data_IF_975715903912
#
_entry.id   IF_975715903912
#
_cell.length_a   1.000
_cell.length_b   1.000
_cell.length_c   1.000
_cell.angle_alpha   90.00
_cell.angle_beta   90.00
_cell.angle_gamma   90.00
#
_symmetry.space_group_name_H-M   'P 1'
#
loop_
_entity.id
_entity.type
_entity.pdbx_description
1 polymer ?
#
# COMPACT_ATOMS: atom_id res chain seq x y z
N UNK A 1 -13.50 -10.68 -1.83
CA UNK A 1 -11.88 -10.34 -2.60
C UNK A 1 -11.82 -8.96 -2.57
N UNK A 2 -10.88 -8.18 -2.56
CA UNK A 2 -10.48 -6.90 -1.61
C UNK A 2 -9.38 -6.28 -2.56
N UNK A 3 -8.99 -5.18 -3.19
CA UNK A 3 -8.02 -4.41 -3.71
C UNK A 3 -7.81 -3.32 -3.28
N UNK A 4 -6.79 -2.77 -3.51
CA UNK A 4 -6.32 -1.06 -2.60
C UNK A 4 -5.48 -1.15 -3.73
N UNK A 5 -5.32 0.33 -4.15
CA UNK A 5 -4.87 0.68 -5.50
C UNK A 5 -3.92 1.72 -5.09
N UNK A 6 -2.57 2.45 -5.12
CA UNK A 6 -1.75 3.20 -4.78
C UNK A 6 -1.42 3.88 -6.13
N UNK A 7 -1.95 5.34 -6.11
CA UNK A 7 -1.21 6.06 -7.44
C UNK A 7 0.10 5.98 -6.69
N UNK A 8 0.86 6.32 -7.27
CA UNK A 8 2.61 7.09 -7.33
C UNK A 8 2.51 8.03 -7.80
N UNK A 9 2.97 9.18 -7.48
CA UNK A 9 3.09 10.24 -8.06
C UNK A 9 4.26 11.18 -7.96
N UNK A 10 5.45 11.57 -8.72
CA UNK A 10 6.53 12.66 -8.22
C UNK A 10 5.67 13.78 -7.29
N UNK A 11 6.88 13.58 -6.58
CA UNK A 11 7.11 14.42 -5.36
C UNK A 11 7.43 16.10 -5.82
N UNK A 12 6.85 17.17 -5.92
CA UNK A 12 7.66 18.60 -6.17
C UNK A 12 7.36 19.35 -5.45
N UNK A 13 8.18 20.62 -5.08
CA UNK A 13 8.23 21.41 -4.09
C UNK A 13 8.58 22.61 -4.41
N UNK A 14 8.82 23.26 -5.85
CA UNK A 14 8.82 24.59 -6.26
C UNK A 14 7.69 24.48 -7.50
N UNK A 15 6.87 25.64 -7.42
CA UNK A 15 6.37 25.64 -8.05
C UNK A 15 4.50 26.35 -8.00
N UNK A 16 3.91 27.38 -8.91
CA UNK A 16 2.54 27.77 -8.08
C UNK A 16 3.07 28.87 -6.49
N UNK A 17 1.96 29.37 -6.26
CA UNK A 17 1.74 30.00 -4.37
C UNK A 17 2.33 28.91 -3.72
N UNK A 18 2.58 28.01 -3.69
CA UNK A 18 3.20 27.35 -3.04
C UNK A 18 4.60 27.71 -2.48
N UNK A 19 4.66 28.16 -0.85
CA UNK A 19 5.93 28.43 -0.29
C UNK A 19 6.87 27.44 0.53
N UNK A 20 6.34 26.52 1.15
CA UNK A 20 6.68 25.18 1.87
C UNK A 20 5.60 24.10 1.29
N UNK A 21 6.22 22.82 1.95
CA UNK A 21 5.76 21.38 1.41
C UNK A 21 6.35 21.06 -0.14
N UNK A 22 5.42 20.41 0.23
CA UNK A 22 5.44 19.19 -1.42
C UNK A 22 3.89 19.28 -1.99
N UNK A 23 3.85 19.01 -3.29
CA UNK A 23 2.66 18.66 -4.35
C UNK A 23 2.96 18.39 -4.75
N UNK A 24 2.00 17.49 -5.32
CA UNK A 24 1.63 15.93 -6.20
C UNK A 24 1.97 16.72 -8.27
N UNK A 25 2.99 15.85 -8.68
CA UNK A 25 2.78 16.50 -9.94
C UNK A 25 2.76 15.32 -10.77
N UNK A 26 3.15 14.47 -11.91
CA UNK A 26 2.96 13.67 -12.53
C UNK A 26 2.64 11.90 -11.65
N UNK A 27 1.88 11.12 -12.58
CA UNK A 27 1.51 9.90 -11.93
C UNK A 27 2.88 9.79 -13.03
N UNK A 28 3.61 8.56 -11.77
CA UNK A 28 4.55 7.70 -12.22
C UNK A 28 4.80 6.11 -12.02
N UNK A 29 3.45 6.07 -11.23
CA UNK A 29 3.37 4.04 -10.94
C UNK A 29 2.07 4.25 -10.82
N UNK A 30 1.07 2.76 -10.84
CA UNK A 30 0.36 2.77 -10.08
C UNK A 30 0.68 0.86 -9.73
N UNK A 31 0.52 0.98 -8.43
CA UNK A 31 0.40 -0.52 -7.55
C UNK A 31 -0.71 -0.84 -7.02
N UNK A 32 -0.87 -1.94 -6.82
CA UNK A 32 -2.21 -2.80 -5.68
C UNK A 32 -1.83 -3.97 -5.51
N UNK A 33 -1.91 -4.07 -4.24
CA UNK A 33 -2.52 -5.18 -3.43
C UNK A 33 -3.63 -5.95 -3.37
N UNK A 34 -3.72 -6.86 -3.75
CA UNK A 34 -5.41 -7.76 -3.84
C UNK A 34 -5.71 -8.86 -2.96
N UNK A 35 -6.59 -9.12 -2.06
CA UNK A 35 -6.69 -10.15 -1.59
C UNK A 35 -7.53 -11.17 -2.12
N UNK A 36 -7.04 -12.30 -1.77
CA UNK A 36 -7.91 -13.45 -2.75
C UNK A 36 -7.24 -15.00 -2.61
N UNK A 37 -8.30 -15.29 -1.63
CA UNK A 37 -6.96 -16.45 -1.02
C UNK A 37 -7.34 -17.55 -1.81
N UNK A 38 -8.74 -17.88 -2.77
CA UNK A 38 -8.35 -19.05 -4.30
C UNK A 38 -7.50 -18.49 -4.93
N UNK A 39 -6.66 -17.65 -5.11
CA UNK A 39 -5.79 -17.39 -5.60
C UNK A 39 -4.04 -17.45 -5.27
N UNK A 40 -4.28 -16.96 -4.93
CA UNK A 40 -2.57 -16.36 -3.63
C UNK A 40 -2.98 -17.38 -2.27
N UNK A 41 -2.01 -18.48 -2.50
CA UNK A 41 -1.67 -18.87 -1.03
C UNK A 41 -0.98 -18.31 0.01
N UNK A 42 -0.59 -16.81 -0.19
CA UNK A 42 -0.20 -16.17 1.02
C UNK A 42 -1.54 -15.42 1.09
N UNK A 43 -2.56 -15.30 0.40
CA UNK A 43 -3.66 -14.66 0.83
C UNK A 43 -3.80 -13.84 -0.25
N UNK A 44 -2.74 -12.90 -0.46
CA UNK A 44 -2.65 -11.26 -1.05
C UNK A 44 -1.65 -12.08 -2.08
N UNK A 45 -1.88 -10.74 -3.78
CA UNK A 45 -0.88 -10.17 -4.46
C UNK A 45 -0.74 -9.07 -4.64
N UNK A 46 0.28 -8.54 -5.03
CA UNK A 46 1.60 -7.93 -5.55
C UNK A 46 1.35 -7.51 -6.39
N UNK A 47 1.12 -6.38 -7.14
CA UNK A 47 1.18 -5.68 -8.12
C UNK A 47 1.62 -4.54 -8.59
N UNK A 48 2.78 -4.32 -9.49
CA UNK A 48 3.18 -3.19 -9.85
C UNK A 48 3.16 -2.66 -11.58
N UNK A 49 3.14 -1.65 -12.10
CA UNK A 49 2.31 -1.27 -13.21
C UNK A 49 3.22 -0.25 -13.20
N UNK A 50 4.47 -0.69 -14.23
CA UNK A 50 5.26 0.22 -14.56
C UNK A 50 5.22 0.71 -15.60
N UNK A 51 5.56 2.03 -15.33
CA UNK A 51 5.36 3.32 -16.61
C UNK A 51 3.88 2.83 -17.24
N UNK A 52 3.71 2.66 -18.76
CA UNK A 52 2.46 2.81 -19.66
C UNK A 52 1.67 1.37 -19.58
N UNK A 53 2.02 0.66 -18.41
CA UNK A 53 1.70 -1.48 -18.62
C UNK A 53 0.27 -0.72 -17.95
N UNK A 54 -0.44 -1.80 -19.20
CA UNK A 54 -1.68 -1.87 -18.59
C UNK A 54 -1.60 -3.33 -18.66
N UNK A 55 -0.91 -3.91 -17.65
CA UNK A 55 -1.24 -5.35 -17.14
C UNK A 55 0.27 -5.28 -16.45
N UNK A 56 -0.02 -6.04 -15.24
CA UNK A 56 0.92 -6.74 -14.38
C UNK A 56 0.96 -8.09 -14.15
N UNK A 57 1.84 -8.85 -13.90
CA UNK A 57 2.30 -10.09 -13.06
C UNK A 57 1.69 -9.77 -11.63
N UNK A 58 1.64 -10.94 -10.77
CA UNK A 58 1.27 -10.66 -9.01
C UNK A 58 3.05 -11.00 -8.90
N UNK A 59 3.93 -10.24 -8.52
CA UNK A 59 5.31 -10.59 -7.91
C UNK A 59 4.90 -11.92 -6.89
N UNK A 60 6.59 -12.79 -6.53
CA UNK A 60 6.49 -13.94 -6.16
C UNK A 60 6.53 -12.88 -4.67
N UNK A 61 5.92 -13.94 -3.53
CA UNK A 61 5.62 -13.72 -2.18
C UNK A 61 6.85 -14.10 -1.85
N UNK A 62 7.55 -15.29 -2.30
CA UNK A 62 8.57 -15.76 -1.45
C UNK A 62 10.26 -14.72 -1.75
N UNK A 63 10.29 -13.56 -2.50
CA UNK A 63 11.45 -12.75 -2.88
C UNK A 63 10.52 -11.05 -2.78
N UNK A 64 9.99 -10.98 -2.82
CA UNK A 64 9.51 -9.42 -2.65
C UNK A 64 9.48 -8.74 -1.03
N UNK A 65 10.31 -7.86 -0.90
CA UNK A 65 10.55 -6.95 0.31
C UNK A 65 8.64 -6.31 0.42
N UNK A 66 8.07 -6.57 -0.73
CA UNK A 66 6.49 -5.86 -0.70
C UNK A 66 5.74 -6.95 0.38
N UNK A 67 5.80 -7.97 0.07
CA UNK A 67 4.96 -9.33 1.39
C UNK A 67 5.69 -9.00 2.59
N UNK A 68 6.70 -9.12 2.77
CA UNK A 68 7.34 -9.25 4.26
C UNK A 68 7.13 -7.58 4.91
N UNK A 69 7.27 -6.74 4.33
CA UNK A 69 7.44 -5.38 4.90
C UNK A 69 5.86 -5.15 5.47
N UNK A 70 4.77 -5.47 4.31
CA UNK A 70 2.99 -5.37 4.61
C UNK A 70 3.20 -6.29 5.78
N UNK A 71 3.15 -7.36 6.08
CA UNK A 71 3.18 -8.39 6.97
C UNK A 71 3.49 -7.92 7.86
N UNK A 72 4.81 -7.34 8.02
CA UNK A 72 5.74 -7.03 9.67
C UNK A 72 4.85 -5.57 9.79
N UNK A 73 4.29 -4.72 8.90
CA UNK A 73 4.09 -3.07 9.52
C UNK A 73 2.42 -2.94 9.13
N UNK A 74 2.05 -3.02 8.55
CA UNK A 74 0.27 -2.99 7.84
C UNK A 74 -0.26 -3.69 9.69
N UNK A 75 -1.27 -2.63 10.12
CA UNK A 75 -1.98 -2.56 11.19
C UNK A 75 -3.18 -3.50 10.81
N UNK A 76 -3.43 -3.98 9.98
CA UNK A 76 -4.39 -4.91 9.68
C UNK A 76 -4.12 -5.46 8.31
N UNK A 77 -3.96 -7.15 8.58
CA UNK A 77 -3.59 -8.12 7.47
C UNK A 77 -2.38 -7.37 6.90
N UNK A 78 -1.98 -7.37 5.63
CA UNK A 78 -0.94 -6.69 4.74
C UNK A 78 -1.06 -5.46 4.41
N UNK A 79 -2.06 -4.31 5.31
CA UNK A 79 -2.46 -3.14 4.88
C UNK A 79 -1.99 -2.51 6.24
N UNK A 80 -1.54 -1.20 5.77
CA UNK A 80 -1.11 0.16 6.13
C UNK A 80 -2.30 0.83 6.78
N UNK A 81 -3.51 0.47 7.43
CA UNK A 81 -4.58 1.51 8.09
C UNK A 81 -4.44 2.39 8.90
N UNK A 82 -2.78 2.47 9.47
CA UNK A 82 -2.58 3.25 10.84
C UNK A 82 -2.25 4.76 9.80
N UNK A 83 -2.27 4.42 8.02
CA UNK A 83 -2.22 5.78 7.91
C UNK A 83 -3.28 6.32 6.70
N UNK A 84 -4.89 5.51 7.09
CA UNK A 84 -6.02 5.71 6.30
C UNK A 84 -6.43 6.01 7.53
N UNK A 85 -7.14 7.28 7.65
CA UNK A 85 -8.27 7.89 9.16
C UNK A 85 -9.22 7.27 8.75
N UNK A 86 -10.03 7.53 7.65
CA UNK A 86 -11.50 6.38 7.51
C UNK A 86 -11.15 5.20 7.93
N UNK A 87 -10.57 4.36 7.48
CA UNK A 87 -10.08 3.02 7.40
C UNK A 87 -9.06 2.38 9.26
N UNK A 88 -8.83 3.28 9.57
CA UNK A 88 -8.18 3.31 10.87
C UNK A 88 -9.62 3.23 11.85
N UNK A 89 -10.53 4.16 11.57
CA UNK A 89 -11.72 4.32 12.74
C UNK A 89 -12.23 2.84 12.44
N UNK A 90 -12.83 2.41 10.88
CA UNK A 90 -13.67 1.29 11.06
C UNK A 90 -12.42 -0.02 11.46
N UNK A 91 -11.26 0.19 11.48
CA UNK A 91 -10.20 -1.47 11.89
C UNK A 91 -10.82 -1.47 13.38
N UNK A 92 -10.60 -0.08 14.23
CA UNK A 92 -10.97 0.00 15.82
C UNK A 92 -12.31 -0.31 16.00
N UNK A 93 -13.25 0.12 15.22
CA UNK A 93 -15.01 -0.25 15.03
C UNK A 93 -15.11 -2.13 15.56
N UNK A 94 -14.46 -2.70 14.22
CA UNK A 94 -14.25 -3.82 14.21
C UNK A 94 -13.42 -4.94 14.44
N UNK A 95 -12.41 -4.30 15.85
CA UNK A 95 -11.51 -4.87 16.43
C UNK A 95 -10.20 -5.61 15.61
N UNK A 96 -10.16 -5.06 14.67
CA UNK A 96 -9.26 -5.64 13.47
C UNK A 96 -7.53 -5.34 13.80
N UNK A 97 -7.52 -4.11 14.52
CA UNK A 97 -6.22 -3.76 14.52
C UNK A 97 -5.13 -4.97 15.10
N UNK A 98 -3.90 -5.17 14.16
CA UNK A 98 -2.76 -6.10 14.74
C UNK A 98 -2.15 -5.51 16.35
N UNK A 99 -2.07 -6.38 16.96
CA UNK A 99 -1.16 -5.88 18.41
C UNK A 99 -0.09 -5.20 17.88
N UNK A 100 0.15 -3.36 18.96
CA UNK A 100 1.26 -2.89 18.44
C UNK A 100 2.48 -3.30 18.35
N UNK A 101 3.27 -3.26 16.91
CA UNK A 101 4.56 -3.50 17.04
C UNK A 101 5.69 -3.21 17.85
N UNK A 102 6.40 -3.55 18.97
CA UNK A 102 7.19 -2.49 19.22
C UNK A 102 8.37 -2.08 18.01
N UNK A 103 7.85 -0.51 18.28
CA UNK A 103 9.00 0.17 17.36
C UNK A 103 10.00 -0.08 17.06
N UNK A 104 10.70 -0.51 16.04
CA UNK A 104 12.35 -0.73 16.01
C UNK A 104 12.89 0.53 15.89
N UNK A 105 14.10 0.86 16.39
CA UNK A 105 14.74 1.88 16.15
C UNK A 105 15.68 2.20 15.36
#
# INVERSE_FOLDING_TARGET
>A
KTMLVLEVRSSQSKGSINQQGRFQGDLIGIEAEVKDESRFPEKWGFFAFNGSAKSAKSLPSSTTDCQSCHSQNGAVDNTFVQFYPTLLEVAKQKGTLKAAQPASK
#
